data_IF_652382327100
#
_entry.id   IF_652382327100
#
_cell.length_a   1.000
_cell.length_b   1.000
_cell.length_c   1.000
_cell.angle_alpha   90.00
_cell.angle_beta   90.00
_cell.angle_gamma   90.00
#
_symmetry.space_group_name_H-M   'P 1'
#
loop_
_entity.id
_entity.type
_entity.pdbx_description
1 polymer ?
#
# COMPACT_ATOMS: atom_id res chain seq x y z
N UNK A 1 7.59 -17.24 -2.35
CA UNK A 1 7.09 -17.36 -3.66
C UNK A 1 6.33 -15.84 -4.09
N UNK A 2 6.42 -15.79 -5.03
CA UNK A 2 5.82 -14.33 -5.46
C UNK A 2 4.71 -14.55 -5.46
N UNK A 3 4.11 -13.36 -4.41
CA UNK A 3 2.55 -12.98 -4.21
C UNK A 3 2.06 -12.08 -5.32
N UNK A 4 2.80 -11.02 -5.92
CA UNK A 4 2.51 -10.01 -6.99
C UNK A 4 4.20 -9.80 -7.86
N UNK A 5 3.23 -9.93 -9.45
CA UNK A 5 4.24 -9.74 -10.04
C UNK A 5 3.47 -9.13 -10.85
N UNK A 6 4.68 -8.00 -11.57
CA UNK A 6 4.48 -7.15 -12.89
C UNK A 6 5.58 -7.33 -13.86
N UNK A 7 4.97 -7.76 -14.70
CA UNK A 7 6.04 -8.23 -15.92
C UNK A 7 5.22 -7.00 -17.11
N UNK A 8 6.52 -6.39 -17.23
CA UNK A 8 6.62 -5.65 -18.70
C UNK A 8 5.23 -4.51 -18.48
N UNK A 9 5.03 -4.20 -17.46
CA UNK A 9 3.73 -2.72 -17.66
C UNK A 9 3.56 -1.61 -18.36
N UNK A 10 2.90 -1.65 -19.05
CA UNK A 10 3.04 -0.29 -19.98
C UNK A 10 1.59 0.72 -19.45
N UNK A 11 1.34 1.72 -19.15
CA UNK A 11 0.27 2.53 -18.00
C UNK A 11 0.53 3.87 -18.46
N UNK A 12 -0.88 4.25 -18.90
CA UNK A 12 -1.13 5.51 -19.50
C UNK A 12 -2.06 6.35 -18.84
N UNK A 13 -2.14 7.99 -18.83
CA UNK A 13 -2.84 8.64 -18.14
C UNK A 13 -3.38 9.46 -20.00
N UNK A 14 -4.29 8.97 -20.20
CA UNK A 14 -4.51 9.34 -21.74
C UNK A 14 -3.27 9.06 -22.82
N UNK A 15 -2.63 9.94 -23.41
CA UNK A 15 -1.71 9.44 -24.32
C UNK A 15 -0.32 9.50 -23.80
N UNK A 16 -0.40 10.36 -22.08
CA UNK A 16 0.62 10.10 -21.04
C UNK A 16 1.29 9.25 -20.89
N UNK A 17 2.28 8.37 -21.55
CA UNK A 17 2.98 7.42 -21.08
C UNK A 17 3.88 7.31 -19.96
N UNK A 18 3.66 6.47 -18.28
CA UNK A 18 4.13 7.36 -17.26
C UNK A 18 4.18 5.39 -16.80
N UNK A 19 4.36 4.60 -17.00
CA UNK A 19 5.38 3.03 -16.72
C UNK A 19 5.34 2.99 -18.14
N UNK A 20 6.93 2.52 -18.33
CA UNK A 20 7.20 1.77 -19.33
C UNK A 20 8.08 0.43 -19.10
N UNK A 21 7.68 -0.83 -19.55
CA UNK A 21 8.03 -1.74 -19.36
C UNK A 21 8.05 -2.31 -17.95
N UNK A 22 7.74 -1.91 -16.96
CA UNK A 22 8.11 -1.72 -15.17
C UNK A 22 7.99 -3.03 -15.15
N UNK A 23 8.77 -4.09 -14.47
CA UNK A 23 8.71 -5.17 -14.03
C UNK A 23 9.08 -5.39 -12.73
N UNK A 24 8.56 -5.59 -11.49
CA UNK A 24 8.62 -5.92 -10.16
C UNK A 24 7.99 -6.81 -9.75
N UNK A 25 8.63 -7.90 -8.27
CA UNK A 25 7.50 -8.69 -7.57
C UNK A 25 7.87 -8.64 -5.94
N UNK A 26 6.53 -8.50 -5.60
CA UNK A 26 6.60 -8.65 -3.97
C UNK A 26 6.49 -10.49 -3.68
N UNK A 27 7.41 -10.48 -2.36
CA UNK A 27 7.48 -11.91 -2.23
C UNK A 27 6.08 -11.73 -1.09
N UNK A 28 5.10 -13.08 -0.63
CA UNK A 28 4.43 -13.12 0.39
C UNK A 28 5.13 -12.85 2.10
N UNK A 29 4.29 -12.09 2.61
CA UNK A 29 5.11 -11.51 4.44
C UNK A 29 6.39 -10.49 4.26
N UNK A 30 6.72 -10.11 2.92
CA UNK A 30 7.76 -8.88 2.75
C UNK A 30 7.13 -7.71 2.93
N UNK A 31 8.48 -6.59 3.37
CA UNK A 31 7.72 -5.14 3.30
C UNK A 31 8.66 -4.78 1.98
N UNK A 32 8.33 -4.65 0.90
CA UNK A 32 8.65 -4.35 -0.23
C UNK A 32 8.68 -2.80 -0.48
N UNK A 33 9.43 -2.03 -0.83
CA UNK A 33 9.77 -0.23 -1.02
C UNK A 33 9.68 -0.37 -2.30
N UNK A 34 8.98 0.71 -2.95
CA UNK A 34 9.28 1.34 -4.09
C UNK A 34 9.58 2.85 -4.03
N UNK A 35 10.65 2.78 -4.47
CA UNK A 35 10.89 4.71 -3.90
C UNK A 35 11.42 5.46 -5.20
N UNK A 36 10.98 6.62 -5.18
CA UNK A 36 12.07 7.18 -6.20
C UNK A 36 11.21 8.92 -6.07
N UNK A 37 11.46 10.14 -7.05
CA UNK A 37 11.23 11.52 -7.02
C UNK A 37 9.84 11.75 -7.31
N UNK A 38 9.02 12.10 -6.66
CA UNK A 38 7.64 12.77 -7.41
C UNK A 38 7.95 12.79 -9.25
N UNK A 39 6.51 12.58 -9.48
CA UNK A 39 6.57 11.90 -11.03
C UNK A 39 6.85 10.73 -11.22
N UNK A 40 8.04 9.91 -10.41
CA UNK A 40 8.47 8.92 -11.07
C UNK A 40 7.51 7.84 -11.72
N UNK A 41 6.57 7.96 -11.25
CA UNK A 41 5.93 6.29 -11.74
C UNK A 41 4.74 5.78 -10.39
N UNK A 42 5.33 6.51 -9.03
CA UNK A 42 4.95 5.46 -8.18
C UNK A 42 3.29 5.15 -7.46
N UNK A 43 2.64 5.84 -7.56
CA UNK A 43 1.27 6.14 -7.61
C UNK A 43 0.82 5.69 -8.63
N UNK A 44 1.26 5.55 -9.79
CA UNK A 44 0.73 5.01 -11.41
C UNK A 44 1.10 3.19 -11.04
N UNK A 45 1.83 3.29 -10.47
CA UNK A 45 2.27 1.59 -10.11
C UNK A 45 1.28 0.98 -9.21
N UNK A 46 0.98 2.00 -7.89
CA UNK A 46 0.18 1.40 -6.95
C UNK A 46 -1.79 1.28 -7.81
N UNK A 47 -1.84 2.96 -8.50
CA UNK A 47 -3.26 2.47 -8.81
C UNK A 47 -3.22 1.17 -10.07
N UNK A 48 -2.00 0.97 -10.77
CA UNK A 48 -2.11 0.22 -11.92
C UNK A 48 -2.51 -1.43 -11.33
N UNK A 49 -1.96 -1.60 -9.85
CA UNK A 49 -2.21 -2.87 -9.27
C UNK A 49 -3.63 -2.59 -8.66
N UNK A 50 -4.03 -1.97 -8.23
CA UNK A 50 -5.51 -1.79 -7.43
C UNK A 50 -6.83 -1.81 -8.45
N UNK A 51 -6.24 -1.65 -10.21
CA UNK A 51 -7.07 -1.42 -10.90
C UNK A 51 -7.90 0.18 -11.39
N UNK A 52 -7.43 0.78 -10.39
CA UNK A 52 -7.77 2.41 -10.55
C UNK A 52 -7.83 2.95 -11.54
N UNK A 53 -8.72 3.30 -11.88
CA UNK A 53 -8.75 4.11 -13.02
C UNK A 53 -8.84 5.59 -13.00
N UNK A 54 -8.13 6.58 -14.05
CA UNK A 54 -7.03 6.42 -14.56
C UNK A 54 -6.22 5.87 -14.14
N UNK A 55 -4.73 5.49 -13.90
CA UNK A 55 -4.26 5.03 -15.72
C UNK A 55 -4.74 4.01 -16.19
N UNK A 56 -4.40 3.65 -17.27
CA UNK A 56 -4.90 2.55 -18.08
C UNK A 56 -3.61 1.51 -18.06
N UNK A 57 -3.23 0.25 -18.09
CA UNK A 57 -2.57 -0.63 -18.65
C UNK A 57 -2.98 -0.91 -19.87
N UNK A 58 -1.66 -0.87 -21.00
CA UNK A 58 -1.76 -1.06 -22.11
C UNK A 58 -0.96 -2.32 -22.47
N UNK A 59 -0.20 -2.71 -21.91
CA UNK A 59 0.42 -3.56 -22.27
C UNK A 59 0.85 -4.24 -20.95
N UNK A 60 1.93 -5.70 -20.90
CA UNK A 60 1.97 -6.30 -19.99
C UNK A 60 1.58 -6.72 -19.04
N UNK A 61 1.27 -7.27 -17.75
CA UNK A 61 0.68 -8.53 -17.09
C UNK A 61 0.69 -8.35 -15.62
N UNK A 62 0.07 -8.03 -14.85
CA UNK A 62 -0.17 -7.97 -13.40
C UNK A 62 -0.70 -9.16 -12.88
N UNK A 63 0.35 -9.82 -12.21
CA UNK A 63 -0.16 -11.25 -11.21
C UNK A 63 -0.29 -11.18 -10.11
N UNK A 64 -1.50 -11.84 -9.37
CA UNK A 64 -1.51 -12.15 -7.85
C UNK A 64 -1.67 -13.40 -7.65
N UNK A 65 -1.57 -13.94 -6.87
CA UNK A 65 -1.05 -14.96 -6.27
C UNK A 65 -1.31 -16.16 -7.73
N UNK A 66 -0.15 -15.59 -8.55
CA UNK A 66 -0.39 -16.07 -10.06
C UNK A 66 -2.00 -16.41 -10.85
N UNK A 67 -3.08 -15.60 -10.09
CA UNK A 67 -3.76 -15.42 -11.31
C UNK A 67 -3.68 -14.12 -11.84
N UNK A 68 -3.93 -13.78 -13.16
CA UNK A 68 -3.92 -12.22 -13.72
C UNK A 68 -5.30 -11.70 -13.21
N UNK A 69 -4.87 -10.28 -13.01
CA UNK A 69 -5.64 -9.37 -12.17
C UNK A 69 -5.66 -8.14 -13.11
N UNK A 70 -4.59 -7.70 -14.41
CA UNK A 70 -5.01 -6.95 -15.25
C UNK A 70 -5.92 -6.27 -15.83
N UNK A 71 -6.67 -4.89 -15.48
CA UNK A 71 -7.73 -4.47 -15.84
C UNK A 71 -9.35 -5.51 -15.25
N UNK A 72 -8.65 -5.84 -14.41
CA UNK A 72 -10.11 -6.51 -13.56
C UNK A 72 -10.66 -5.01 -13.05
N UNK A 73 -12.05 -5.92 -12.57
CA UNK A 73 -12.84 -4.42 -11.97
C UNK A 73 -12.01 -4.36 -10.31
N UNK A 74 -11.93 -3.17 -9.81
CA UNK A 74 -11.11 -2.57 -8.59
C UNK A 74 -12.13 -3.13 -7.86
N UNK A 75 -13.19 -3.71 -7.44
CA UNK A 75 -14.01 -4.37 -6.16
C UNK A 75 -13.64 -5.90 -6.66
N UNK A 76 -13.27 -6.23 -7.67
CA UNK A 76 -12.83 -8.10 -7.82
C UNK A 76 -11.08 -7.73 -7.29
N UNK A 77 -10.44 -7.00 -7.33
CA UNK A 77 -9.36 -7.07 -6.94
C UNK A 77 -9.10 -6.36 -5.38
N UNK A 78 -10.22 -6.06 -4.94
CA UNK A 78 -10.19 -5.82 -3.81
C UNK A 78 -10.47 -6.59 -2.81
N UNK A 79 -11.48 -7.56 -3.73
CA UNK A 79 -12.29 -8.97 -2.88
C UNK A 79 -10.46 -10.02 -2.57
N UNK A 80 -10.15 -10.00 -3.43
CA UNK A 80 -8.94 -11.36 -3.99
C UNK A 80 -7.90 -10.66 -2.72
N UNK A 81 -7.72 -9.67 -1.76
CA UNK A 81 -7.06 -8.94 -0.77
C UNK A 81 -6.15 -8.01 -0.89
N UNK A 82 -5.91 -7.74 -1.87
CA UNK A 82 -5.30 -6.16 -1.99
C UNK A 82 -6.29 -5.28 -1.52
N UNK A 83 -5.56 -4.18 -0.52
CA UNK A 83 -6.13 -3.12 -0.09
C UNK A 83 -4.84 -1.59 -0.20
N UNK A 84 -5.52 -0.70 -0.51
CA UNK A 84 -4.66 0.35 -0.90
C UNK A 84 -5.41 1.53 -0.37
N UNK A 85 -3.89 2.19 0.54
CA UNK A 85 -4.36 3.52 1.41
C UNK A 85 -3.78 4.75 0.58
N UNK A 86 -4.78 5.22 -0.25
CA UNK A 86 -3.90 6.49 -0.74
C UNK A 86 -3.13 7.78 0.31
N UNK A 87 -2.25 8.46 -0.47
CA UNK A 87 -1.53 9.92 0.37
C UNK A 87 -2.59 10.61 1.00
N UNK A 88 -4.17 10.98 0.70
CA UNK A 88 -4.96 11.60 1.09
C UNK A 88 -5.39 11.29 2.04
N UNK A 89 -5.54 9.93 2.60
CA UNK A 89 -6.11 8.48 3.65
C UNK A 89 -7.16 8.29 3.47
N UNK A 90 -8.34 9.28 3.07
CA UNK A 90 -9.58 8.96 2.14
C UNK A 90 -10.39 8.60 3.62
N UNK A 91 -10.42 9.41 4.44
CA UNK A 91 -11.32 8.49 5.85
C UNK A 91 -12.72 9.24 5.57
N UNK A 92 -13.59 9.11 6.36
CA UNK A 92 -14.81 10.11 6.04
C UNK A 92 -14.81 10.88 7.60
N UNK A 93 -14.48 12.30 7.16
CA UNK A 93 -13.58 13.09 8.29
C UNK A 93 -15.48 13.42 10.03
N UNK A 94 -16.62 13.42 9.17
CA UNK A 94 -17.64 13.59 9.68
C UNK A 94 -17.99 12.44 10.47
N UNK A 95 -17.80 11.46 10.36
CA UNK A 95 -17.84 9.79 11.51
C UNK A 95 -16.90 9.94 12.64
N UNK A 96 -17.45 9.50 13.32
CA UNK A 96 -16.18 8.93 14.55
C UNK A 96 -15.13 7.79 14.28
N UNK A 97 -14.14 7.63 14.78
CA UNK A 97 -13.25 6.78 14.48
C UNK A 97 -14.05 4.91 14.42
N UNK A 98 -14.97 4.64 15.35
CA UNK A 98 -15.84 3.68 15.33
C UNK A 98 -16.51 3.72 14.08
N UNK A 99 -17.23 4.64 13.81
CA UNK A 99 -18.32 4.79 12.29
C UNK A 99 -17.29 4.64 11.09
N UNK A 100 -16.00 4.48 11.20
CA UNK A 100 -15.29 4.58 10.41
C UNK A 100 -14.53 3.00 10.15
N UNK A 101 -14.47 2.66 11.54
CA UNK A 101 -13.90 1.11 11.46
C UNK A 101 -15.13 -0.05 10.80
N UNK A 102 -16.66 0.69 11.25
CA UNK A 102 -17.43 -0.29 11.03
C UNK A 102 -17.96 0.12 9.65
N UNK A 103 -17.68 0.73 9.49
CA UNK A 103 -18.38 0.94 7.57
C UNK A 103 -17.23 -0.13 6.93
N UNK A 104 -15.80 -0.40 7.16
CA UNK A 104 -14.94 -1.43 6.47
C UNK A 104 -15.54 -2.61 6.82
N UNK A 105 -16.24 -2.48 8.07
CA UNK A 105 -17.01 -4.25 8.16
C UNK A 105 -18.08 -4.77 7.57
N UNK A 106 -18.82 -3.69 6.92
CA UNK A 106 -20.13 -3.56 5.89
C UNK A 106 -19.54 -3.70 4.50
N UNK A 107 -18.05 -3.08 4.70
CA UNK A 107 -17.54 -3.57 3.19
C UNK A 107 -17.58 -4.65 3.06
N UNK A 108 -16.50 -5.08 3.40
CA UNK A 108 -16.36 -6.96 4.37
C UNK A 108 -17.37 -7.92 3.46
N UNK A 109 -18.92 -7.81 4.50
CA UNK A 109 -19.77 -8.53 4.96
C UNK A 109 -20.81 -8.55 3.20
N UNK A 110 -20.28 -7.83 2.28
CA UNK A 110 -20.83 -7.27 1.01
C UNK A 110 -20.29 -8.03 0.08
N UNK A 111 -18.76 -8.35 0.11
CA UNK A 111 -18.24 -8.98 -0.73
C UNK A 111 -18.18 -10.70 -0.47
N UNK A 112 -18.81 -11.19 0.71
CA UNK A 112 -19.02 -12.65 0.80
C UNK A 112 -19.89 -13.34 -0.19
N UNK A 113 -20.65 -12.21 -0.69
CA UNK A 113 -22.19 -12.09 -1.58
C UNK A 113 -21.68 -12.72 -3.47
N UNK A 114 -20.83 -12.12 -3.83
CA UNK A 114 -19.74 -12.26 -5.27
C UNK A 114 -19.17 -12.79 -5.84
N UNK A 115 -19.15 -14.10 -6.21
CA UNK A 115 -18.06 -14.70 -6.62
C UNK A 115 -17.09 -15.26 -6.07
N UNK A 116 -17.68 -16.64 -5.74
CA UNK A 116 -16.28 -17.90 -5.84
C UNK A 116 -14.76 -17.97 -6.53
N UNK A 117 -14.04 -17.60 -6.42
CA UNK A 117 -12.59 -17.95 -7.48
C UNK A 117 -11.72 -17.55 -6.70
N UNK A 118 -11.21 -17.13 -5.32
CA UNK A 118 -9.98 -16.92 -4.65
C UNK A 118 -10.81 -17.19 -3.42
N UNK A 119 -10.07 -18.34 -3.10
CA UNK A 119 -10.39 -18.88 -1.86
C UNK A 119 -9.44 -18.04 -0.56
N UNK A 120 -9.41 -16.76 -0.24
CA UNK A 120 -8.62 -16.58 0.98
C UNK A 120 -9.07 -16.57 1.71
N UNK A 121 -8.68 -17.31 3.21
CA UNK A 121 -9.51 -18.24 4.23
C UNK A 121 -8.69 -17.25 5.15
N UNK A 122 -8.37 -15.39 5.33
CA UNK A 122 -8.19 -14.70 6.26
C UNK A 122 -9.53 -13.92 6.25
N UNK A 123 -9.82 -14.13 7.31
CA UNK A 123 -11.04 -12.79 8.08
C UNK A 123 -9.94 -11.45 7.98
N UNK A 124 -11.08 -10.60 7.69
CA UNK A 124 -10.00 -8.87 8.03
C UNK A 124 -10.05 -8.89 9.77
N UNK A 125 -9.43 -8.18 10.31
CA UNK A 125 -9.41 -8.00 11.75
C UNK A 125 -10.77 -7.48 12.29
N UNK A 126 -10.79 -7.71 13.68
CA UNK A 126 -11.52 -7.85 14.54
C UNK A 126 -11.53 -5.65 14.91
N UNK A 127 -12.23 -5.19 15.39
CA UNK A 127 -11.95 -3.83 16.00
C UNK A 127 -11.30 -3.91 17.20
N UNK A 128 -11.19 -5.57 18.02
CA UNK A 128 -10.14 -5.49 19.24
C UNK A 128 -8.81 -5.25 18.61
N UNK A 129 -8.33 -6.32 17.83
CA UNK A 129 -7.44 -6.55 17.08
C UNK A 129 -7.00 -5.14 16.24
N UNK A 130 -7.27 -4.78 15.20
CA UNK A 130 -6.87 -3.33 15.29
C UNK A 130 -6.88 -2.30 16.17
N UNK A 131 -7.42 -2.38 17.39
CA UNK A 131 -6.93 -1.76 18.45
C UNK A 131 -5.59 -1.88 19.27
N UNK A 132 -5.65 -3.52 19.18
CA UNK A 132 -3.84 -3.70 19.79
C UNK A 132 -2.90 -2.86 19.04
N UNK A 133 -3.07 -3.06 17.80
CA UNK A 133 -2.14 -1.84 16.36
C UNK A 133 -2.00 -0.92 16.74
N UNK A 134 -3.12 0.09 17.26
CA UNK A 134 -3.72 1.57 17.15
C UNK A 134 -4.06 1.89 18.59
N UNK A 135 -3.56 1.60 19.31
CA UNK A 135 -4.12 2.32 20.69
C UNK A 135 -4.80 3.25 21.11
N UNK A 136 -4.33 4.30 20.54
CA UNK A 136 -4.93 5.62 20.20
C UNK A 136 -6.05 5.78 19.58
N UNK A 137 -6.24 5.06 18.81
CA UNK A 137 -7.71 5.03 17.97
C UNK A 137 -9.01 4.64 18.70
N UNK A 138 -8.08 3.55 19.85
CA UNK A 138 -9.20 2.97 20.97
C UNK A 138 -9.88 4.29 21.82
N UNK A 139 -8.87 4.97 22.51
CA UNK A 139 -9.10 5.98 23.41
C UNK A 139 -9.46 7.03 22.56
N UNK A 140 -9.76 7.40 21.45
CA UNK A 140 -10.81 8.18 20.45
C UNK A 140 -11.53 7.31 19.52
N UNK A 141 -12.42 6.58 19.90
CA UNK A 141 -13.06 5.30 19.27
C UNK A 141 -14.64 6.72 19.10
N UNK A 142 -15.07 7.34 20.00
CA UNK A 142 -16.07 8.58 19.66
C UNK A 142 -15.85 9.39 19.09
N UNK A 143 -14.46 10.13 19.02
CA UNK A 143 -14.25 11.24 18.29
C UNK A 143 -14.35 11.62 16.79
N UNK A 144 -14.55 12.24 16.01
CA UNK A 144 -14.55 12.61 15.00
C UNK A 144 -13.70 12.12 14.00
N UNK A 145 -13.49 11.72 13.07
CA UNK A 145 -12.03 11.79 12.54
C UNK A 145 -11.57 12.99 11.87
N UNK A 146 -12.30 13.50 11.67
CA UNK A 146 -11.35 14.86 10.76
C UNK A 146 -10.95 15.89 11.88
N UNK A 147 -10.67 15.24 13.27
CA UNK A 147 -10.33 16.29 14.18
C UNK A 147 -9.14 15.73 14.89
N UNK A 148 -8.84 14.48 13.98
CA UNK A 148 -7.24 14.00 14.24
C UNK A 148 -6.59 14.24 14.37
N UNK A 149 -5.48 14.33 14.62
CA UNK A 149 -3.92 14.35 14.22
C UNK A 149 -3.67 14.10 12.93
N UNK A 150 -2.84 14.47 11.97
CA UNK A 150 -2.49 13.83 10.70
C UNK A 150 -1.86 12.24 10.52
N UNK A 151 -1.50 12.00 11.58
CA UNK A 151 -0.52 10.70 12.12
C UNK A 151 -2.19 10.00 12.86
N UNK A 152 -3.10 10.11 13.48
CA UNK A 152 -4.19 9.58 14.12
C UNK A 152 -4.99 9.74 12.81
N UNK A 153 -4.96 10.23 11.44
CA UNK A 153 -5.80 9.65 10.22
C UNK A 153 -4.94 9.01 9.56
N UNK A 154 -3.39 8.98 9.50
CA UNK A 154 -2.90 7.83 8.81
C UNK A 154 -3.26 6.32 9.70
N UNK A 155 -3.01 6.58 10.46
CA UNK A 155 -3.37 5.11 11.71
C UNK A 155 -4.49 4.72 11.33
N UNK A 156 -5.67 5.41 11.46
CA UNK A 156 -7.07 5.40 10.88
C UNK A 156 -6.95 4.84 9.35
N UNK A 157 -6.63 5.46 8.90
CA UNK A 157 -6.88 4.70 7.01
C UNK A 157 -6.12 3.32 7.11
N UNK A 158 -4.71 2.85 7.65
CA UNK A 158 -4.47 1.71 7.94
C UNK A 158 -5.41 0.84 7.98
N UNK A 159 -5.95 1.26 9.39
CA UNK A 159 -6.80 0.10 10.68
C UNK A 159 -8.11 0.02 9.71
N UNK A 160 -8.65 0.73 8.85
CA UNK A 160 -9.53 0.60 7.78
C UNK A 160 -9.56 -0.26 6.61
N UNK A 161 -8.08 -0.65 5.90
CA UNK A 161 -7.56 -1.34 5.07
C UNK A 161 -7.28 -2.68 5.90
N UNK A 162 -6.84 -2.51 6.94
CA UNK A 162 -6.79 -4.24 7.69
C UNK A 162 -7.70 -4.80 8.14
N UNK A 163 -9.31 -4.18 8.78
CA UNK A 163 -10.42 -5.00 8.60
C UNK A 163 -11.03 -5.44 7.48
N UNK A 164 -10.45 -4.85 6.32
CA UNK A 164 -10.82 -5.71 5.12
C UNK A 164 -9.94 -7.09 5.15
N UNK A 165 -10.40 -7.89 4.66
CA UNK A 165 -9.55 -9.20 4.17
C UNK A 165 -8.25 -8.85 3.47
N UNK A 166 -7.29 -7.94 4.38
CA UNK A 166 -5.94 -7.68 3.35
C UNK A 166 -5.11 -8.95 3.49
N UNK A 167 -4.02 -8.98 2.38
CA UNK A 167 -3.17 -9.81 2.23
C UNK A 167 -1.94 -8.80 1.96
N UNK A 168 -2.34 -8.18 0.96
CA UNK A 168 -1.51 -7.31 0.14
C UNK A 168 -1.81 -5.37 0.53
N UNK A 169 -0.92 -4.91 1.83
CA UNK A 169 -1.45 -3.49 2.09
C UNK A 169 -0.70 -3.07 1.26
N UNK A 170 -1.40 -2.05 0.45
CA UNK A 170 -0.37 -0.58 -0.49
C UNK A 170 -0.46 0.65 0.56
N UNK A 171 0.58 0.59 0.51
CA UNK A 171 0.53 2.65 1.36
C UNK A 171 1.46 3.77 0.47
N UNK A 172 0.43 4.47 0.38
CA UNK A 172 0.97 5.71 -0.40
C UNK A 172 1.59 6.81 0.19
N UNK A 173 2.51 7.14 -0.06
CA UNK A 173 3.60 8.21 0.85
C UNK A 173 3.16 7.97 2.47
N UNK A 174 2.93 6.80 2.90
CA UNK A 174 2.43 7.07 4.57
C UNK A 174 3.16 8.17 5.52
N UNK A 175 3.76 8.71 5.37
CA UNK A 175 4.90 9.71 5.68
C UNK A 175 4.65 10.99 5.48
N UNK A 176 4.10 11.17 4.33
CA UNK A 176 3.92 12.38 4.33
C UNK A 176 3.20 13.57 5.08
N UNK A 177 3.95 14.43 5.31
CA UNK A 177 3.11 15.98 5.77
C UNK A 177 3.49 15.40 7.47
N UNK A 178 3.91 14.34 7.79
CA UNK A 178 3.78 13.67 9.49
C UNK A 178 5.26 14.34 10.06
N UNK A 179 4.84 14.56 11.19
CA UNK A 179 6.22 14.86 12.27
C UNK A 179 7.00 13.84 12.18
N UNK A 180 8.52 13.54 12.51
CA UNK A 180 9.53 12.61 12.88
C UNK A 180 9.41 11.72 13.93
N UNK A 181 8.55 12.41 15.02
CA UNK A 181 8.04 11.20 16.04
C UNK A 181 6.83 10.57 15.88
N UNK A 182 5.69 10.83 15.25
CA UNK A 182 4.99 10.29 14.22
C UNK A 182 5.57 8.76 13.08
N UNK A 183 6.36 9.55 12.55
CA UNK A 183 6.59 8.37 11.48
C UNK A 183 7.03 7.64 11.89
N UNK A 184 8.19 7.74 13.37
CA UNK A 184 8.70 6.42 13.96
C UNK A 184 7.77 5.41 14.41
N UNK A 185 6.42 6.11 14.92
CA UNK A 185 5.33 5.59 15.34
C UNK A 185 3.98 4.66 14.62
N UNK A 186 4.13 5.01 12.80
CA UNK A 186 4.05 4.68 11.73
C UNK A 186 4.51 3.25 11.06
N UNK A 187 6.29 3.88 11.16
CA UNK A 187 6.55 2.56 11.41
C UNK A 187 6.96 1.70 12.43
N UNK A 188 6.40 1.49 13.01
CA UNK A 188 6.65 0.79 14.06
C UNK A 188 4.71 -0.37 14.24
N UNK A 189 3.77 0.57 13.36
CA UNK A 189 2.71 0.06 13.55
C UNK A 189 2.95 -0.57 11.79
N UNK A 190 3.58 -0.65 10.73
CA UNK A 190 3.75 -1.25 9.62
C UNK A 190 4.82 -2.61 9.96
N UNK A 191 5.90 -2.15 10.63
CA UNK A 191 6.29 -4.13 10.90
C UNK A 191 5.39 -4.46 11.94
N UNK A 192 4.69 -4.15 12.41
CA UNK A 192 3.76 -5.14 13.53
C UNK A 192 3.06 -5.90 12.40
N UNK A 193 2.07 -4.74 11.62
CA UNK A 193 1.82 -5.47 10.85
C UNK A 193 2.14 -6.44 9.55
N UNK A 194 3.01 -6.26 9.60
CA UNK A 194 4.45 -7.63 9.03
C UNK A 194 4.84 -8.66 9.39
N UNK A 195 4.63 -8.48 10.60
CA UNK A 195 5.06 -9.70 11.60
C UNK A 195 3.47 -10.08 11.95
N UNK A 196 2.65 -9.31 12.12
CA UNK A 196 1.35 -10.55 11.43
C UNK A 196 1.06 -11.35 10.22
N UNK A 197 2.01 -11.32 9.55
CA UNK A 197 1.98 -12.03 7.72
C UNK A 197 1.26 -11.25 7.02
N UNK A 198 0.99 -9.92 7.00
CA UNK A 198 0.40 -9.25 5.74
C UNK A 198 1.70 -8.58 5.39
N UNK A 199 1.75 -9.03 3.97
CA UNK A 199 2.48 -8.03 3.09
C UNK A 199 2.63 -7.43 2.59
N UNK A 200 3.67 -5.82 2.53
CA UNK A 200 3.50 -4.63 2.64
C UNK A 200 3.97 -4.16 1.08
N UNK A 201 3.49 -3.09 0.19
CA UNK A 201 4.26 -2.52 -0.36
C UNK A 201 3.91 -0.94 -0.24
N UNK A 202 4.59 -0.83 0.05
CA UNK A 202 5.59 0.54 0.69
C UNK A 202 5.98 1.74 -0.73
N UNK A 203 5.24 3.08 -0.75
CA UNK A 203 5.58 3.71 -2.07
C UNK A 203 6.11 5.05 -1.15
N UNK A 204 7.54 5.30 -1.52
CA UNK A 204 7.83 6.25 -0.67
C UNK A 204 8.89 7.27 -1.42
N UNK A 205 8.90 8.84 -1.16
CA UNK A 205 10.21 9.73 -1.70
C UNK A 205 11.04 9.62 0.06
N UNK A 206 10.88 9.21 1.04
CA UNK A 206 11.28 9.29 2.09
C UNK A 206 11.74 8.16 2.02
N UNK A 207 13.49 8.08 1.43
CA UNK A 207 13.99 6.81 0.91
C UNK A 207 14.41 6.13 2.44
N UNK A 208 15.12 7.29 3.38
CA UNK A 208 15.87 6.92 4.78
C UNK A 208 15.30 6.33 5.42
N UNK A 209 13.67 6.41 5.70
CA UNK A 209 12.42 6.22 6.61
C UNK A 209 12.56 5.04 5.74
N UNK A 210 11.81 4.50 4.90
CA UNK A 210 11.41 3.63 3.90
C UNK A 210 12.25 2.43 3.54
N UNK A 211 13.36 2.50 3.74
CA UNK A 211 14.59 1.56 3.60
C UNK A 211 15.06 1.18 5.33
N UNK A 212 14.82 2.16 6.26
CA UNK A 212 14.59 1.55 7.39
C UNK A 212 13.95 0.54 7.75
N UNK A 213 12.82 -0.29 7.00
CA UNK A 213 11.70 -0.94 7.85
C UNK A 213 11.60 -2.33 6.44
N UNK A 214 12.45 -1.45 5.43
CA UNK A 214 11.87 -2.71 4.37
C UNK A 214 13.17 -3.90 4.39
N UNK A 215 12.68 -5.00 3.66
CA UNK A 215 13.38 -6.06 3.09
C UNK A 215 14.20 -6.00 1.98
N UNK A 216 13.37 -5.09 0.63
CA UNK A 216 13.41 -5.26 -0.39
C UNK A 216 13.11 -3.54 -1.07
N UNK A 217 13.94 -3.50 -1.82
CA UNK A 217 13.85 -1.90 -2.49
C UNK A 217 13.89 -2.22 -3.83
N UNK A 218 12.99 -1.88 -4.55
CA UNK A 218 12.72 -0.78 -5.73
C UNK A 218 12.91 0.58 -6.39
N UNK A 219 13.86 1.12 -6.85
CA UNK A 219 13.83 2.73 -7.38
C UNK A 219 13.16 2.70 -8.65
N UNK A 220 12.76 3.58 -8.64
CA UNK A 220 11.57 3.69 -10.14
C UNK A 220 12.21 5.35 -10.51
N UNK A 221 12.62 5.46 -11.82
CA UNK A 221 12.73 6.82 -12.70
C UNK A 221 12.12 6.69 -13.99
N UNK A 222 11.55 8.10 -14.03
CA UNK A 222 10.67 8.12 -15.26
C UNK A 222 10.10 7.25 -15.55
N UNK A 223 9.27 6.12 -14.97
CA UNK A 223 8.31 4.75 -15.30
C UNK A 223 8.76 3.88 -15.57
N UNK A 224 10.63 3.49 -15.14
CA UNK A 224 11.40 2.12 -15.60
C UNK A 224 12.09 2.01 -13.88
N UNK A 225 12.09 0.50 -13.81
CA UNK A 225 13.22 0.68 -12.49
C UNK A 225 13.98 0.44 -12.85
N UNK A 226 15.30 1.16 -12.05
CA UNK A 226 16.29 1.94 -12.02
C UNK A 226 17.43 1.18 -11.17
N UNK A 227 16.58 0.31 -9.85
CA UNK A 227 17.25 -0.50 -8.75
C UNK A 227 16.27 -1.52 -8.28
N UNK A 228 17.06 -2.93 -8.29
CA UNK A 228 16.08 -3.94 -7.64
C UNK A 228 17.21 -4.42 -6.40
N UNK A 229 16.83 -4.72 -5.34
CA UNK A 229 17.79 -5.08 -4.10
C UNK A 229 17.91 -5.09 -2.95
N UNK A 230 17.98 -5.62 -1.80
CA UNK A 230 17.96 -5.78 -0.33
C UNK A 230 17.91 -4.53 -0.09
N UNK A 231 17.03 -3.82 1.02
CA UNK A 231 17.72 -2.75 1.81
C UNK A 231 18.85 -2.59 2.40
N UNK A 232 19.46 -3.52 2.46
CA UNK A 232 20.82 -3.05 2.78
C UNK A 232 21.74 -2.95 1.71
N UNK A 233 21.20 -3.55 0.34
CA UNK A 233 22.37 -3.40 -0.54
C UNK A 233 22.07 -1.78 -0.85
N UNK A 234 21.04 -1.31 -1.09
CA UNK A 234 20.64 0.03 -1.13
C UNK A 234 21.46 1.35 -0.32
N UNK A 235 20.99 1.09 1.13
CA UNK A 235 21.78 1.43 1.80
C UNK A 235 23.03 1.38 1.44
N UNK A 236 23.99 1.07 1.21
CA UNK A 236 25.28 0.64 0.60
C UNK A 236 25.49 1.25 -0.63
N UNK A 237 24.78 1.46 -1.75
CA UNK A 237 24.78 2.19 -3.01
C UNK A 237 24.79 3.57 -2.98
N UNK A 238 25.40 4.05 -2.23
CA UNK A 238 25.30 5.61 -2.62
C UNK A 238 25.16 6.57 -3.99
N UNK A 239 25.75 6.10 -5.12
CA UNK A 239 25.36 6.20 -6.42
C UNK A 239 24.14 6.31 -6.81
N UNK A 240 23.93 5.17 -6.24
CA UNK A 240 21.61 5.46 -7.09
C UNK A 240 21.17 5.91 -6.21
N UNK A 241 21.74 5.70 -4.85
CA UNK A 241 20.55 7.10 -3.72
C UNK A 241 20.66 8.61 -4.03
N UNK A 242 21.88 9.01 -3.91
CA UNK A 242 22.20 10.51 -4.59
C UNK A 242 21.72 10.50 -5.74
N UNK A 243 21.84 10.04 -6.96
CA UNK A 243 21.30 9.70 -8.42
C UNK A 243 19.79 9.88 -8.71
N UNK A 244 19.06 8.85 -8.20
CA UNK A 244 17.76 8.95 -8.21
C UNK A 244 16.69 9.29 -6.98
N UNK A 245 16.86 9.60 -5.23
CA UNK A 245 16.76 9.78 -4.34
C UNK A 245 17.07 11.08 -4.04
N UNK A 246 18.22 11.47 -4.18
CA UNK A 246 18.40 12.68 -3.56
C UNK A 246 19.32 12.61 -1.84
N UNK A 247 19.45 11.64 -1.15
CA UNK A 247 20.58 11.33 -0.49
C UNK A 247 21.77 10.75 -0.22
#
# INVERSE_FOLDING_TARGET
MSLLTLEKVDAHYGESHILRDLSMTVEDGEICALLGRNGAGKTTTLRSIASSKPPEVRDGTITYHGEDITGRAVEDVSMAGISLVPEERRIFADLTVGENLHLADVARNRSNTFGRSVQVQRSGMSTEEVFEFFPRLEERDSQKAGTLSGGEQQMLAIARALKQNTQLLMLDEPYEGLAPQIIETVESAIERISESGTTLLLVEQNAVAAIGIADRCYVIDQGEIVFEGSAEALREDDETRERYLGV
#
